data_IF_178440581169
#
_entry.id   IF_178440581169
#
_cell.length_a   1.000
_cell.length_b   1.000
_cell.length_c   1.000
_cell.angle_alpha   90.00
_cell.angle_beta   90.00
_cell.angle_gamma   90.00
#
_symmetry.space_group_name_H-M   'P 1'
#
loop_
_entity.id
_entity.type
_entity.pdbx_description
1 polymer ?
#
# COMPACT_ATOMS: atom_id res chain seq x y z
N UNK A 1 -14.42 -16.10 12.72
CA UNK A 1 -13.78 -14.66 11.78
C UNK A 1 -14.40 -14.64 10.83
N UNK A 2 -15.15 -13.65 10.03
CA UNK A 2 -15.67 -13.76 8.68
C UNK A 2 -15.19 -13.75 8.08
N UNK A 3 -14.98 -14.53 6.75
CA UNK A 3 -14.42 -14.43 5.75
C UNK A 3 -14.95 -14.02 4.44
N UNK A 4 -14.41 -13.21 3.92
CA UNK A 4 -15.18 -12.54 2.43
C UNK A 4 -14.77 -13.47 1.35
N UNK A 5 -15.18 -13.97 0.60
CA UNK A 5 -15.46 -14.98 -0.67
C UNK A 5 -14.28 -13.45 -1.76
N UNK A 6 -13.24 -13.87 -2.23
CA UNK A 6 -12.20 -13.30 -3.07
C UNK A 6 -12.63 -12.66 -4.36
N UNK A 7 -13.62 -11.79 -4.34
CA UNK A 7 -13.90 -10.84 -5.50
C UNK A 7 -12.98 -10.70 -6.39
N UNK A 8 -13.02 -10.69 -7.60
CA UNK A 8 -11.85 -10.60 -8.72
C UNK A 8 -11.81 -8.97 -8.77
N UNK A 9 -12.39 -8.28 -8.20
CA UNK A 9 -12.32 -6.61 -7.94
C UNK A 9 -11.24 -6.62 -6.68
N UNK A 10 -11.70 -7.54 -5.68
CA UNK A 10 -10.39 -7.42 -4.66
C UNK A 10 -8.95 -8.21 -5.04
N UNK A 11 -9.12 -9.30 -5.72
CA UNK A 11 -7.72 -9.75 -5.69
C UNK A 11 -7.37 -8.91 -6.79
N UNK A 12 -7.77 -8.33 -7.40
CA UNK A 12 -7.57 -7.05 -8.49
C UNK A 12 -6.55 -6.41 -7.81
N UNK A 13 -7.40 -5.57 -6.81
CA UNK A 13 -6.80 -4.55 -6.29
C UNK A 13 -5.85 -4.77 -5.01
N UNK A 14 -5.62 -5.69 -4.42
CA UNK A 14 -4.41 -6.34 -4.01
C UNK A 14 -3.24 -6.43 -4.78
N UNK A 15 -3.49 -7.39 -5.59
CA UNK A 15 -2.44 -7.44 -7.04
C UNK A 15 -1.93 -6.19 -7.61
N UNK A 16 -2.59 -5.10 -7.71
CA UNK A 16 -2.53 -3.63 -8.22
C UNK A 16 -1.53 -3.42 -6.72
N UNK A 17 -1.72 -3.16 -5.65
CA UNK A 17 -0.97 -2.64 -4.35
C UNK A 17 0.58 -3.44 -4.37
N UNK A 18 0.59 -4.80 -4.36
CA UNK A 18 1.25 -5.71 -4.40
C UNK A 18 2.38 -5.69 -5.24
N UNK A 19 2.09 -5.41 -6.35
CA UNK A 19 3.15 -5.00 -8.03
C UNK A 19 3.81 -3.28 -7.79
N UNK A 20 2.88 -2.52 -6.92
CA UNK A 20 3.33 -0.91 -6.62
C UNK A 20 4.19 -1.38 -5.60
N UNK A 21 4.32 -1.60 -4.64
CA UNK A 21 4.77 -1.73 -3.44
C UNK A 21 5.99 -2.57 -4.35
N UNK A 22 5.83 -3.78 -4.62
CA UNK A 22 7.48 -4.89 -4.95
C UNK A 22 8.26 -3.47 -6.10
N UNK A 23 7.72 -2.73 -6.89
CA UNK A 23 8.09 -2.27 -8.11
C UNK A 23 8.75 -1.11 -6.97
N UNK A 24 8.45 -0.35 -5.98
CA UNK A 24 9.10 0.76 -5.14
C UNK A 24 10.08 0.12 -4.49
N UNK A 25 9.72 -1.13 -4.03
CA UNK A 25 11.25 -2.02 -3.29
C UNK A 25 12.02 -2.40 -4.21
N UNK A 26 12.01 -2.41 -5.58
CA UNK A 26 13.33 -2.92 -6.00
C UNK A 26 14.17 -1.41 -6.59
N UNK A 27 13.19 -0.29 -6.67
CA UNK A 27 13.71 0.86 -7.08
C UNK A 27 14.47 1.41 -5.90
N UNK A 28 13.96 1.33 -4.97
CA UNK A 28 14.69 1.69 -3.49
C UNK A 28 15.91 0.70 -3.17
N UNK A 29 16.06 -0.22 -3.40
CA UNK A 29 16.77 -1.00 -3.16
C UNK A 29 17.96 -1.24 -4.04
N UNK A 30 17.66 -0.90 -5.59
CA UNK A 30 18.70 -1.24 -6.32
C UNK A 30 19.39 0.34 -6.67
N UNK A 31 18.73 1.48 -6.84
CA UNK A 31 18.88 2.56 -7.04
C UNK A 31 18.84 3.42 -6.04
N UNK A 32 18.24 3.07 -4.56
CA UNK A 32 18.26 3.84 -3.89
C UNK A 32 19.45 5.14 -3.05
N UNK A 33 20.32 4.67 -3.51
CA UNK A 33 21.94 5.66 -3.55
C UNK A 33 21.25 6.97 -3.97
N UNK A 34 21.50 6.47 -5.78
CA UNK A 34 21.40 7.85 -6.63
C UNK A 34 19.87 8.63 -6.27
N UNK A 35 18.76 7.58 -5.71
CA UNK A 35 17.73 8.49 -5.84
C UNK A 35 17.41 9.37 -4.35
N UNK A 36 18.20 9.16 -3.34
CA UNK A 36 18.22 9.44 -2.03
C UNK A 36 19.22 11.06 -2.47
N UNK A 37 20.83 10.81 -3.16
CA UNK A 37 21.19 12.22 -3.35
C UNK A 37 20.54 12.69 -4.75
N UNK A 38 19.51 12.40 -5.39
CA UNK A 38 19.20 13.28 -6.04
C UNK A 38 17.62 13.82 -5.79
N UNK A 39 17.29 13.50 -4.46
CA UNK A 39 15.84 13.65 -3.97
C UNK A 39 15.96 14.99 -2.22
N UNK A 40 18.01 14.80 -2.48
CA UNK A 40 18.23 14.68 -1.02
C UNK A 40 17.29 14.39 0.31
N UNK A 41 16.83 13.07 -0.36
CA UNK A 41 16.50 12.83 1.15
C UNK A 41 17.42 11.47 1.85
N UNK A 42 17.22 10.88 3.25
CA UNK A 42 17.94 10.09 3.64
C UNK A 42 18.35 8.92 2.88
N UNK A 43 19.83 8.61 2.94
CA UNK A 43 19.67 7.17 2.24
C UNK A 43 19.14 5.75 2.79
N UNK A 44 19.37 6.35 4.05
CA UNK A 44 19.38 5.12 5.69
C UNK A 44 17.47 4.82 5.29
N UNK A 45 16.85 5.93 4.85
CA UNK A 45 15.42 5.89 4.68
C UNK A 45 14.64 5.45 3.35
N UNK A 46 15.28 5.57 2.78
CA UNK A 46 15.58 5.04 1.18
C UNK A 46 15.39 3.62 1.13
N UNK A 47 16.44 3.42 1.63
CA UNK A 47 16.90 1.83 1.62
C UNK A 47 15.55 0.88 2.42
N UNK A 48 15.91 1.39 3.86
CA UNK A 48 14.58 1.17 4.78
C UNK A 48 13.06 1.08 4.18
N UNK A 49 12.68 1.97 3.56
CA UNK A 49 11.31 1.71 2.84
C UNK A 49 11.33 0.46 2.06
N UNK A 50 12.40 0.34 1.18
CA UNK A 50 12.66 -0.46 0.10
C UNK A 50 12.94 -2.18 0.94
N UNK A 51 13.32 -2.07 2.06
CA UNK A 51 13.23 -3.55 3.22
C UNK A 51 11.89 -3.70 3.47
N UNK A 52 11.39 -2.63 3.84
CA UNK A 52 10.06 -2.84 4.22
C UNK A 52 8.91 -3.41 3.43
N UNK A 53 9.05 -2.91 2.08
CA UNK A 53 8.00 -3.14 1.30
C UNK A 53 8.12 -4.34 0.56
N UNK A 54 9.35 -4.98 0.75
CA UNK A 54 9.36 -6.66 -0.10
C UNK A 54 8.42 -7.27 1.05
N UNK A 55 8.87 -7.74 2.40
CA UNK A 55 7.22 -8.50 3.10
C UNK A 55 6.43 -7.83 3.00
N UNK A 56 6.04 -6.46 2.91
CA UNK A 56 4.61 -5.99 2.63
C UNK A 56 3.26 -6.57 1.67
N UNK A 57 5.08 -6.16 -0.07
CA UNK A 57 4.36 -7.08 -1.16
C UNK A 57 4.23 -8.17 -0.76
N UNK A 58 5.10 -9.70 -0.90
CA UNK A 58 5.03 -10.77 -0.34
C UNK A 58 3.37 -10.76 -0.05
N UNK A 59 2.96 -9.86 1.36
CA UNK A 59 2.14 -10.04 2.36
C UNK A 59 0.72 -10.01 1.72
N UNK A 60 0.78 -9.08 0.79
CA UNK A 60 -0.75 -8.58 0.20
C UNK A 60 -0.61 -9.59 -1.50
N UNK A 61 0.21 -10.00 -2.05
CA UNK A 61 0.56 -11.19 -2.88
C UNK A 61 -0.36 -12.42 -2.45
N UNK A 62 -0.19 -13.05 -0.98
CA UNK A 62 -0.26 -13.99 0.21
C UNK A 62 -2.16 -13.40 -0.15
N UNK A 63 -2.14 -12.71 0.28
CA UNK A 63 -4.13 -12.52 0.40
C UNK A 63 -4.60 -12.27 -0.87
N UNK A 64 -3.91 -11.78 -1.73
CA UNK A 64 -4.46 -11.85 -3.29
C UNK A 64 -4.84 -13.49 -3.44
N UNK A 65 -4.15 -14.29 -3.31
CA UNK A 65 -4.36 -15.76 -3.45
C UNK A 65 -4.66 -16.59 -3.13
N UNK A 66 -5.50 -15.83 -1.27
CA UNK A 66 -5.94 -16.71 -0.42
C UNK A 66 -7.85 -16.47 -0.98
N UNK A 67 -8.38 -17.54 -0.95
CA UNK A 67 -9.35 -17.71 -1.48
C UNK A 67 -10.33 -17.29 -0.78
N UNK A 68 -10.37 -17.22 0.76
CA UNK A 68 -11.32 -16.69 1.76
C UNK A 68 -10.00 -15.67 2.98
N UNK A 69 -9.94 -13.90 2.58
CA UNK A 69 -9.38 -13.49 3.27
C UNK A 69 -10.21 -13.04 4.32
N UNK A 70 -9.60 -12.81 5.75
CA UNK A 70 -10.52 -12.54 6.93
C UNK A 70 -10.66 -10.99 6.63
N UNK A 71 -11.71 -10.48 7.28
CA UNK A 71 -12.24 -9.01 7.60
C UNK A 71 -11.03 -8.16 8.24
N UNK A 72 -10.59 -8.86 9.14
CA UNK A 72 -9.07 -8.54 9.98
C UNK A 72 -8.18 -7.90 9.34
N UNK A 73 -7.74 -9.02 7.99
CA UNK A 73 -6.83 -8.70 7.03
C UNK A 73 -6.90 -7.18 6.36
N UNK A 74 -7.72 -7.50 5.74
CA UNK A 74 -8.13 -6.51 4.86
C UNK A 74 -8.27 -4.92 5.59
N UNK A 75 -8.85 -4.97 7.43
CA UNK A 75 -9.08 -3.92 7.55
C UNK A 75 -7.83 -3.63 7.74
N UNK A 76 -6.90 -4.47 8.18
CA UNK A 76 -5.39 -4.11 8.48
C UNK A 76 -4.56 -3.49 7.32
N UNK A 77 -4.78 -3.90 6.21
CA UNK A 77 -4.34 -3.60 4.76
C UNK A 77 -4.24 -2.00 5.13
N UNK A 78 -5.64 -1.60 4.72
CA UNK A 78 -6.45 -0.56 4.92
C UNK A 78 -5.98 0.43 5.53
N UNK A 79 -5.87 0.26 7.02
CA UNK A 79 -5.08 0.76 8.17
C UNK A 79 -3.57 1.31 7.71
N UNK A 80 -3.40 0.30 8.06
CA UNK A 80 -1.53 -0.21 7.78
C UNK A 80 -1.13 1.14 6.15
N UNK A 81 -1.91 0.97 5.12
CA UNK A 81 -1.69 2.19 3.78
C UNK A 81 -2.06 3.35 4.77
N UNK A 82 -3.23 3.54 5.26
CA UNK A 82 -3.69 4.81 5.96
C UNK A 82 -2.69 5.38 6.69
N UNK A 83 -2.00 4.53 7.10
CA UNK A 83 -1.23 5.07 8.70
C UNK A 83 0.59 5.57 7.80
N UNK A 84 0.63 5.13 6.81
CA UNK A 84 1.48 5.16 6.10
C UNK A 84 1.54 6.26 4.98
N UNK A 85 1.08 6.46 4.80
CA UNK A 85 0.13 7.61 4.08
C UNK A 85 0.03 8.92 5.26
N UNK A 86 -0.54 8.97 6.05
CA UNK A 86 -0.50 9.81 7.11
C UNK A 86 1.26 10.58 7.50
N UNK A 87 2.00 9.32 7.56
CA UNK A 87 3.44 9.33 7.58
C UNK A 87 4.21 10.09 6.31
N UNK A 88 3.40 9.81 5.30
CA UNK A 88 4.08 10.36 4.22
C UNK A 88 4.08 12.15 4.51
N UNK A 89 2.89 11.92 4.74
CA UNK A 89 2.06 13.73 4.60
C UNK A 89 2.97 14.65 5.75
N UNK A 90 3.17 13.67 7.35
CA UNK A 90 3.49 14.43 8.27
C UNK A 90 5.06 14.65 7.97
N UNK A 91 5.98 13.82 7.59
CA UNK A 91 7.15 14.16 6.92
C UNK A 91 6.88 15.31 5.39
N UNK A 92 6.45 15.79 4.99
CA UNK A 92 6.30 16.51 4.19
C UNK A 92 5.60 17.68 4.64
N UNK A 93 4.91 17.97 5.78
CA UNK A 93 4.29 19.02 6.52
C UNK A 93 5.27 19.70 7.61
N UNK A 94 6.44 18.51 8.16
CA UNK A 94 7.33 19.21 9.09
C UNK A 94 9.09 19.78 8.28
N UNK A 95 9.05 19.39 7.19
CA UNK A 95 10.48 19.52 6.36
C UNK A 95 11.32 19.13 7.57
N UNK A 96 11.62 18.06 7.47
CA UNK A 96 12.26 17.07 8.74
C UNK A 96 13.59 16.69 7.49
N UNK A 97 13.43 16.42 6.99
CA UNK A 97 14.66 16.46 5.76
C UNK A 97 15.40 17.15 4.91
N UNK A 98 14.81 18.57 5.38
CA UNK A 98 15.41 19.38 4.24
C UNK A 98 15.16 18.97 2.82
N UNK A 99 14.59 18.07 2.39
CA UNK A 99 14.09 17.94 1.12
C UNK A 99 13.76 18.68 -0.05
N UNK A 100 14.68 18.53 -1.21
CA UNK A 100 14.68 19.49 -2.49
C UNK A 100 12.76 19.53 -2.83
N UNK A 101 12.80 20.14 -3.43
CA UNK A 101 11.10 20.01 -4.40
C UNK A 101 11.00 19.00 -4.68
N UNK A 102 11.68 18.06 -5.33
CA UNK A 102 11.57 16.77 -6.02
C UNK A 102 11.30 15.71 -5.16
N UNK A 103 12.32 16.33 -3.89
CA UNK A 103 11.80 15.17 -2.73
C UNK A 103 10.82 15.01 -2.33
N UNK A 104 9.94 16.61 -2.01
CA UNK A 104 8.77 16.72 -1.81
C UNK A 104 7.57 16.51 -2.75
N UNK A 105 7.88 16.14 -3.67
CA UNK A 105 7.05 15.78 -4.89
C UNK A 105 7.15 14.12 -4.66
N UNK A 106 7.92 13.61 -4.65
CA UNK A 106 8.17 12.44 -4.35
C UNK A 106 8.13 11.67 -3.30
N UNK A 107 7.92 12.42 -1.79
CA UNK A 107 7.35 12.05 -0.93
C UNK A 107 5.53 12.08 -1.20
N UNK A 108 5.12 13.67 -1.46
CA UNK A 108 3.55 13.39 -2.03
C UNK A 108 3.16 12.17 -2.44
N UNK A 109 4.00 11.85 -4.11
CA UNK A 109 3.58 10.73 -4.64
C UNK A 109 3.55 9.48 -3.67
N UNK A 110 3.99 9.28 -2.81
CA UNK A 110 4.05 7.88 -2.09
C UNK A 110 3.00 8.23 -1.13
N UNK A 111 2.74 9.38 -0.77
CA UNK A 111 1.57 9.14 0.22
C UNK A 111 0.34 8.75 -0.63
N UNK A 112 -0.20 10.06 -1.65
CA UNK A 112 -1.02 9.78 -2.77
C UNK A 112 -1.46 8.24 -3.42
N UNK A 113 -0.07 7.76 -3.98
CA UNK A 113 0.06 6.41 -4.00
C UNK A 113 -0.46 5.01 -3.13
N UNK A 114 -0.12 5.63 -2.53
CA UNK A 114 -0.74 4.66 -0.95
C UNK A 114 -2.14 4.96 -0.61
N UNK A 115 -2.01 6.12 -0.75
CA UNK A 115 -3.78 6.24 -0.41
C UNK A 115 -5.02 5.63 -1.31
N UNK A 116 -4.48 5.77 -2.41
CA UNK A 116 -5.22 5.49 -4.05
C UNK A 116 -5.75 3.99 -4.03
N UNK A 117 -4.39 3.25 -3.58
CA UNK A 117 -3.97 2.10 -3.35
C UNK A 117 -5.07 0.98 -2.52
N UNK A 118 -4.85 2.05 -1.07
CA UNK A 118 -5.80 1.68 0.07
C UNK A 118 -7.29 2.05 -0.16
N UNK A 119 -7.70 2.81 -1.08
CA UNK A 119 -9.18 3.21 -1.46
C UNK A 119 -9.61 2.12 -2.38
N UNK A 120 -8.64 1.69 -3.54
CA UNK A 120 -8.81 0.65 -4.12
C UNK A 120 -9.42 -0.43 -3.10
N UNK A 121 -8.33 -0.84 -2.77
CA UNK A 121 -8.67 -1.93 -1.65
C UNK A 121 -9.85 -1.94 -0.89
N UNK A 122 -10.58 -0.61 0.02
CA UNK A 122 -11.26 -0.59 0.80
C UNK A 122 -12.57 -1.14 0.02
N UNK A 123 -12.98 -0.23 -1.56
CA UNK A 123 -13.76 0.17 -2.05
C UNK A 123 -14.19 -1.17 -2.48
N UNK A 124 -13.39 -1.99 -3.03
CA UNK A 124 -13.13 -3.46 -3.73
C UNK A 124 -13.97 -4.65 -2.48
N UNK A 125 -13.46 -4.92 -1.28
CA UNK A 125 -13.76 -5.05 -0.20
C UNK A 125 -15.08 -4.79 0.43
N UNK A 126 -15.53 -3.31 0.59
CA UNK A 126 -16.99 -3.57 1.02
C UNK A 126 -18.16 -3.76 -0.42
N UNK A 127 -17.96 -4.11 -1.41
CA UNK A 127 -18.20 -4.33 -2.40
C UNK A 127 -18.55 -5.74 -2.65
N UNK A 128 -17.45 -6.30 -1.97
CA UNK A 128 -17.37 -8.22 -1.90
C UNK A 128 -18.02 -8.90 -0.72
N UNK A 129 -18.12 -7.79 0.29
CA UNK A 129 -18.95 -8.34 1.48
C UNK A 129 -20.28 -7.80 1.09
N UNK A 130 -21.21 -6.66 0.31
CA UNK A 130 -22.24 -6.46 -0.06
C UNK A 130 -22.72 -7.15 -1.00
N UNK A 131 -21.72 -8.01 -2.08
CA UNK A 131 -22.14 -9.23 -2.60
C UNK A 131 -22.45 -10.32 -2.24
N UNK A 132 -21.91 -10.70 -1.10
CA UNK A 132 -21.74 -12.08 -0.36
C UNK A 132 -23.55 -11.63 0.85
N UNK A 133 -23.51 -10.81 1.35
CA UNK A 133 -25.01 -9.99 1.86
C UNK A 133 -26.12 -10.88 1.49
N UNK A 134 -26.29 -10.00 0.45
CA UNK A 134 -26.99 -10.21 -1.12
C UNK A 134 -27.36 -11.69 -1.35
N UNK A 135 -26.21 -12.64 -1.41
CA UNK A 135 -26.85 -14.02 -2.01
C UNK A 135 -27.10 -14.04 -0.81
N UNK A 136 -26.88 -14.06 0.46
CA UNK A 136 -27.44 -15.10 1.63
C UNK A 136 -28.91 -14.32 2.02
N UNK A 137 -29.34 -12.88 1.81
CA UNK A 137 -30.72 -12.98 1.81
C UNK A 137 -31.53 -13.77 0.50
N UNK A 138 -31.25 -14.16 -0.60
CA UNK A 138 -32.01 -14.63 -1.24
C UNK A 138 -31.94 -16.53 -1.44
N UNK A 139 -31.31 -17.07 -0.84
CA UNK A 139 -30.99 -18.55 -0.22
C UNK A 139 -32.22 -18.72 0.87
#
# INVERSE_FOLDING_TARGET
MKTVEASKGLKAALLADAAACAAMAAVHLLAGGALADGLALPRSQVLGVGVFLVPWSAFLLGLARWPWPTAEWMLGVVVGNGLWAIAAFGLLASDAFAATAWGQAYLALHGLGVLLLATAVWLAWRHACAVSAGRVARA
#
